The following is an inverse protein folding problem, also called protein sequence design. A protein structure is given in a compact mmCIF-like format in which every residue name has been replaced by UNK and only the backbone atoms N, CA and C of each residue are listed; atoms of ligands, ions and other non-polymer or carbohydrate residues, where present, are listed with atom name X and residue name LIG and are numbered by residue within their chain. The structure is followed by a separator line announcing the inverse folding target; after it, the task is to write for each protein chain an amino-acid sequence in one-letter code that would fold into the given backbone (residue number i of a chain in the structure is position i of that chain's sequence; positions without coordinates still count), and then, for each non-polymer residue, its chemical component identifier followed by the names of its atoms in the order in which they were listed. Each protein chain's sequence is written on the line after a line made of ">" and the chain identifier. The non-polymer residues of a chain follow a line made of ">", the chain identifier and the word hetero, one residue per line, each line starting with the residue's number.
data_IF_685496687440
#
_entry.id   IF_685496687440
#
_cell.length_a   1.000
_cell.length_b   1.000
_cell.length_c   1.000
_cell.angle_alpha   90.00
_cell.angle_beta   90.00
_cell.angle_gamma   90.00
#
_symmetry.space_group_name_H-M   'P 1'
#
loop_
_entity.id
_entity.type
_entity.pdbx_description
1 polymer ?
#
# COMPACT_ATOMS: atom_id res chain seq x y z
N UNK A 1 55.56 6.53 -1.12
CA UNK A 1 54.69 6.35 -0.27
C UNK A 1 54.84 5.56 1.30
N UNK A 2 55.04 6.23 2.31
CA UNK A 2 54.99 4.87 3.14
C UNK A 2 54.35 4.13 3.48
N UNK A 3 54.96 3.02 4.01
CA UNK A 3 53.43 1.72 4.46
C UNK A 3 52.63 1.90 5.09
N UNK A 4 52.84 3.02 6.11
CA UNK A 4 51.70 3.56 7.29
C UNK A 4 50.57 4.18 6.86
N UNK A 5 51.02 5.12 5.85
CA UNK A 5 50.21 6.09 5.03
C UNK A 5 49.56 5.13 3.54
N UNK A 6 49.93 4.03 3.22
CA UNK A 6 48.97 3.40 2.26
C UNK A 6 48.11 2.48 3.06
N UNK A 7 48.71 1.87 4.45
CA UNK A 7 47.62 1.33 5.14
C UNK A 7 46.28 2.34 5.97
N UNK A 8 46.60 3.48 6.04
CA UNK A 8 45.70 3.91 6.74
C UNK A 8 44.61 4.71 5.01
N UNK A 9 45.40 4.64 4.02
CA UNK A 9 45.02 4.87 2.96
C UNK A 9 43.47 3.62 2.51
N UNK A 10 44.26 2.65 2.73
CA UNK A 10 43.32 1.37 2.43
C UNK A 10 42.26 1.28 3.24
N UNK A 11 42.34 1.43 4.65
CA UNK A 11 41.45 1.10 5.57
C UNK A 11 40.76 2.66 5.19
N UNK A 12 40.68 3.90 4.88
CA UNK A 12 39.68 4.64 4.88
C UNK A 12 39.27 4.11 3.39
N UNK A 13 39.49 3.18 2.37
CA UNK A 13 38.99 3.36 1.54
C UNK A 13 37.66 1.98 1.85
N UNK A 14 38.07 1.38 2.40
CA UNK A 14 37.45 0.00 2.54
C UNK A 14 36.61 0.65 3.55
N UNK A 15 36.36 1.52 4.37
CA UNK A 15 35.51 1.97 5.22
C UNK A 15 34.62 2.82 4.76
N UNK A 16 34.79 3.88 3.36
CA UNK A 16 34.41 4.65 2.87
C UNK A 16 33.15 3.52 1.88
N UNK A 17 33.94 2.68 1.48
CA UNK A 17 33.31 1.63 0.28
C UNK A 17 32.13 0.74 1.29
N UNK A 18 32.01 0.40 2.62
CA UNK A 18 31.59 -0.28 3.37
C UNK A 18 29.81 0.66 4.00
N UNK A 19 30.85 1.99 4.27
CA UNK A 19 29.60 2.85 4.59
C UNK A 19 28.32 3.07 3.26
N UNK A 20 28.98 3.41 1.61
CA UNK A 20 28.73 3.95 0.60
C UNK A 20 27.71 2.54 0.77
N UNK A 21 28.27 1.17 0.67
CA UNK A 21 27.05 0.27 0.52
C UNK A 21 25.85 -0.44 1.65
N UNK A 22 25.97 0.48 2.89
CA UNK A 22 25.20 0.15 3.74
C UNK A 22 24.30 1.48 3.61
N UNK A 23 24.52 2.38 3.02
CA UNK A 23 23.58 3.60 2.73
C UNK A 23 22.57 3.01 2.09
N UNK A 24 23.20 2.49 0.90
CA UNK A 24 22.63 2.12 -0.15
C UNK A 24 21.28 0.84 0.45
N UNK A 25 22.20 0.37 0.69
CA UNK A 25 21.19 -1.42 0.96
C UNK A 25 20.04 -0.40 2.15
N UNK A 26 20.15 0.13 2.85
CA UNK A 26 19.59 0.60 3.93
C UNK A 26 18.58 2.04 2.92
N UNK A 27 18.51 2.27 1.99
CA UNK A 27 17.86 3.03 0.98
C UNK A 27 16.94 2.45 0.51
N UNK A 28 17.55 0.83 -0.24
CA UNK A 28 16.97 0.32 -0.89
C UNK A 28 15.95 -0.25 -0.34
N UNK A 29 16.01 -0.53 0.93
CA UNK A 29 15.41 -1.94 1.98
C UNK A 29 14.31 -0.32 2.49
N UNK A 30 14.09 0.94 2.52
CA UNK A 30 13.47 1.72 2.95
C UNK A 30 12.47 2.02 2.07
N UNK A 31 12.50 1.93 0.58
CA UNK A 31 11.89 2.40 -0.58
C UNK A 31 10.75 0.93 -0.47
N UNK A 32 11.01 0.11 -0.43
CA UNK A 32 10.41 -1.13 -0.19
C UNK A 32 9.15 -1.52 0.58
N UNK A 33 9.38 -1.30 2.09
CA UNK A 33 8.28 -0.58 3.04
C UNK A 33 7.31 -0.09 3.04
N UNK A 34 6.24 -0.59 2.25
CA UNK A 34 4.99 0.19 2.38
C UNK A 34 4.26 -0.35 3.46
N UNK A 35 3.66 1.02 4.00
CA UNK A 35 2.50 0.94 5.16
C UNK A 35 1.47 0.81 4.64
N UNK A 36 0.56 0.04 5.60
CA UNK A 36 -0.89 -0.21 5.07
C UNK A 36 -1.41 0.68 5.78
N UNK A 37 -2.43 1.07 5.39
CA UNK A 37 -3.63 2.24 6.11
C UNK A 37 -4.76 1.57 5.75
N UNK A 38 -6.60 1.80 6.49
CA UNK A 38 -7.38 1.42 5.73
C UNK A 38 -7.84 3.19 5.69
N UNK A 39 -9.02 2.89 5.26
CA UNK A 39 -9.55 4.44 4.76
C UNK A 39 -10.01 5.12 5.61
N UNK A 40 -10.39 4.78 6.91
CA UNK A 40 -10.70 5.68 7.55
C UNK A 40 -9.29 6.49 8.23
N UNK A 41 -7.74 5.66 8.45
CA UNK A 41 -6.56 6.27 8.60
C UNK A 41 -6.05 7.13 7.26
N UNK A 42 -6.43 6.78 6.13
CA UNK A 42 -5.65 7.44 5.15
C UNK A 42 -6.51 8.99 5.20
N UNK A 43 -8.07 9.23 5.46
CA UNK A 43 -8.61 10.16 5.48
C UNK A 43 -8.41 11.24 7.04
N UNK A 44 -7.86 10.72 7.93
CA UNK A 44 -7.47 11.13 9.08
C UNK A 44 -5.90 12.11 9.21
N UNK A 45 -5.46 12.49 8.14
CA UNK A 45 -4.28 13.12 7.46
C UNK A 45 -3.37 12.55 7.97
N UNK A 46 -2.71 11.44 8.74
CA UNK A 46 -1.58 11.00 8.88
C UNK A 46 -0.61 10.75 7.70
N UNK A 47 -0.95 11.03 6.29
CA UNK A 47 -0.10 10.35 5.32
C UNK A 47 0.03 11.11 4.73
N UNK A 48 1.64 10.96 4.36
CA UNK A 48 2.25 12.06 3.41
C UNK A 48 1.45 11.41 1.45
N UNK A 49 0.59 12.66 1.16
CA UNK A 49 -0.13 12.52 -0.57
C UNK A 49 1.12 11.60 -1.81
N UNK A 50 2.59 12.16 -1.32
CA UNK A 50 3.10 11.63 -2.26
C UNK A 50 3.71 10.21 -1.97
N UNK A 51 3.53 9.41 -1.03
CA UNK A 51 3.75 7.98 -0.29
C UNK A 51 3.37 7.12 -0.91
N UNK A 52 4.07 5.71 -1.54
CA UNK A 52 3.56 5.15 -1.70
C UNK A 52 2.74 3.93 -0.44
N UNK A 53 1.70 3.79 -0.50
CA UNK A 53 1.43 2.89 0.07
C UNK A 53 0.32 2.10 0.03
N UNK A 54 0.14 0.94 0.85
CA UNK A 54 -1.02 -0.16 0.52
C UNK A 54 -2.58 0.53 1.06
N UNK A 55 -3.54 0.52 0.64
CA UNK A 55 -4.92 0.64 1.12
C UNK A 55 -5.59 -0.88 1.33
N UNK A 56 -6.26 -1.04 2.00
CA UNK A 56 -6.98 -2.28 2.44
C UNK A 56 -8.50 -1.71 2.88
N UNK A 57 -9.53 -2.52 2.04
CA UNK A 57 -10.62 -2.08 3.14
C UNK A 57 -11.44 -3.43 1.64
N UNK A 58 -13.40 -2.96 2.09
CA UNK A 58 -14.24 -3.68 1.92
C UNK A 58 -14.31 -2.99 0.13
N UNK A 59 -14.65 -4.08 -0.94
CA UNK A 59 -14.85 -3.41 -2.11
C UNK A 59 -16.57 -3.15 -1.99
N UNK A 60 -17.14 -1.70 -2.11
CA UNK A 60 -18.38 -1.22 -2.03
C UNK A 60 -19.03 -1.94 -2.89
N UNK A 61 -20.44 -2.39 -2.89
CA UNK A 61 -21.21 -3.31 -3.25
C UNK A 61 -21.45 -2.03 -4.56
N UNK A 62 -21.67 -2.05 -5.68
CA UNK A 62 -22.54 -1.07 -6.91
C UNK A 62 -21.50 -0.25 -7.01
N UNK A 63 -20.40 -0.14 -6.71
CA UNK A 63 -19.41 1.15 -6.90
C UNK A 63 -18.29 1.14 -8.08
N UNK A 64 -18.41 -0.55 -8.47
CA UNK A 64 -17.11 -0.84 -9.79
C UNK A 64 -18.09 0.31 -11.15
N UNK A 65 -17.41 0.88 -11.42
CA UNK A 65 -17.48 1.84 -12.75
C UNK A 65 -15.89 0.97 -13.46
N UNK A 66 -16.78 0.85 -15.14
CA UNK A 66 -15.68 0.74 -16.22
C UNK A 66 -15.65 1.42 -16.98
N UNK A 67 -15.03 2.27 -17.67
CA UNK A 67 -14.95 2.62 -18.77
C UNK A 67 -15.02 1.74 -19.59
N UNK A 68 -15.41 2.05 -20.87
CA UNK A 68 -16.09 1.35 -22.21
C UNK A 68 -14.60 1.95 -22.85
N UNK A 69 -14.00 0.76 -23.34
CA UNK A 69 -13.09 0.57 -24.51
C UNK A 69 -11.92 0.94 -23.45
N UNK A 70 -11.72 1.28 -22.49
CA UNK A 70 -10.52 1.54 -21.75
C UNK A 70 -10.46 0.32 -20.19
N UNK A 71 -8.74 0.39 -19.60
CA UNK A 71 -8.34 -0.15 -18.76
C UNK A 71 -8.92 0.35 -17.64
N UNK A 72 -9.64 1.80 -17.76
CA UNK A 72 -10.14 2.49 -16.30
C UNK A 72 -11.15 1.94 -15.53
N UNK A 73 -10.63 1.57 -14.15
CA UNK A 73 -11.73 1.04 -13.57
C UNK A 73 -11.92 2.24 -12.20
N UNK A 74 -13.06 1.99 -11.95
CA UNK A 74 -12.98 2.98 -10.65
C UNK A 74 -13.63 2.22 -9.71
N UNK A 75 -13.70 2.51 -8.56
CA UNK A 75 -14.50 1.82 -7.14
C UNK A 75 -14.30 2.40 -5.57
N UNK A 76 -14.97 2.28 -5.01
CA UNK A 76 -14.83 2.19 -3.45
C UNK A 76 -14.42 1.28 -2.59
N UNK A 77 -13.65 1.50 -1.93
CA UNK A 77 -13.13 0.91 -0.89
C UNK A 77 -13.34 1.74 0.76
N UNK A 78 -14.16 0.69 1.16
CA UNK A 78 -14.56 1.36 3.03
C UNK A 78 -14.26 0.50 3.25
N UNK A 79 -13.80 0.82 5.00
CA UNK A 79 -13.44 0.10 6.27
C UNK A 79 -14.76 0.14 7.32
N UNK A 80 -16.30 0.50 6.71
CA UNK A 80 -17.32 0.76 7.14
C UNK A 80 -17.42 2.10 8.34
N UNK A 81 -16.64 2.74 8.16
CA UNK A 81 -16.55 4.12 9.07
C UNK A 81 -16.12 5.37 8.17
N UNK A 82 -15.53 4.90 6.84
CA UNK A 82 -15.20 5.94 6.30
C UNK A 82 -15.46 5.16 4.37
N UNK A 83 -14.89 5.82 3.51
CA UNK A 83 -14.55 5.94 1.94
C UNK A 83 -13.66 6.04 1.36
N UNK A 84 -13.15 5.70 0.15
CA UNK A 84 -12.24 6.10 -0.36
C UNK A 84 -12.09 5.62 -1.76
N UNK A 85 -12.92 6.98 -2.44
CA UNK A 85 -12.54 6.49 -4.16
C UNK A 85 -11.18 5.49 -4.44
N UNK A 86 -10.99 4.73 -5.69
CA UNK A 86 -9.79 3.87 -5.92
C UNK A 86 -10.12 4.55 -7.48
N UNK A 87 -9.04 4.49 -8.04
CA UNK A 87 -8.92 4.75 -9.72
C UNK A 87 -7.81 3.17 -9.96
N UNK A 88 -7.94 2.58 -10.78
CA UNK A 88 -6.91 2.04 -11.26
C UNK A 88 -7.03 1.62 -12.81
N UNK A 89 -5.99 1.84 -13.37
CA UNK A 89 -5.67 1.63 -15.04
C UNK A 89 -5.08 0.12 -14.96
N UNK A 90 -5.83 -1.08 -15.53
CA UNK A 90 -5.37 -2.14 -15.89
C UNK A 90 -6.04 -3.31 -15.88
N UNK A 91 -5.85 -4.66 -15.60
CA UNK A 91 -6.56 -5.38 -15.59
C UNK A 91 -7.09 -6.20 -13.84
N UNK A 92 -7.95 -6.22 -13.86
CA UNK A 92 -8.16 -6.69 -12.16
C UNK A 92 -8.11 -8.12 -12.22
N UNK A 93 -7.28 -8.57 -10.92
CA UNK A 93 -7.68 -10.03 -10.72
C UNK A 93 -9.03 -10.51 -10.92
N UNK A 94 -8.56 -11.67 -11.16
CA UNK A 94 -9.37 -13.00 -11.33
C UNK A 94 -10.79 -12.98 -9.78
N UNK A 95 -10.24 -13.40 -8.97
CA UNK A 95 -10.81 -13.14 -7.93
C UNK A 95 -11.57 -11.60 -7.37
N UNK A 96 -11.65 -10.30 -7.90
CA UNK A 96 -11.84 -9.16 -7.37
C UNK A 96 -13.51 -9.41 -7.92
N UNK A 97 -13.94 -9.15 -6.69
CA UNK A 97 -15.17 -9.27 -6.42
C UNK A 97 -16.21 -7.64 -5.58
N UNK A 98 -17.20 -7.04 -5.86
CA UNK A 98 -17.80 -6.25 -5.14
C UNK A 98 -18.11 -6.90 -3.39
N UNK A 99 -18.49 -6.05 -2.55
CA UNK A 99 -18.42 -6.63 -1.05
C UNK A 99 -16.96 -7.67 -0.99
N UNK A 100 -15.62 -7.72 -1.45
CA UNK A 100 -14.56 -8.66 -0.80
C UNK A 100 -13.46 -7.68 -0.41
N UNK A 101 -12.42 -8.24 0.34
CA UNK A 101 -11.54 -7.19 1.05
C UNK A 101 -10.52 -7.47 0.08
N UNK A 102 -9.85 -6.33 -0.79
CA UNK A 102 -9.22 -6.36 -1.23
C UNK A 102 -7.89 -5.42 -0.95
N UNK A 103 -6.48 -5.18 -1.14
CA UNK A 103 -5.94 -4.62 -0.65
C UNK A 103 -5.20 -3.46 -2.16
N UNK A 104 -5.40 -2.44 -2.00
CA UNK A 104 -4.81 -1.44 -2.97
C UNK A 104 -3.50 -0.77 -2.83
N UNK A 105 -2.44 -1.08 -3.83
CA UNK A 105 -0.46 -0.62 -3.80
C UNK A 105 -1.24 1.14 -4.47
N UNK A 106 -0.81 2.07 -4.17
CA UNK A 106 -0.47 3.40 -5.00
C UNK A 106 -0.37 4.64 -3.87
N UNK A 107 -0.69 5.54 -4.36
CA UNK A 107 -0.65 7.03 -3.69
C UNK A 107 -2.30 7.37 -3.88
N UNK A 108 -2.32 8.19 -2.89
CA UNK A 108 -3.32 9.34 -2.81
C UNK A 108 -2.83 10.15 -3.65
N UNK A 109 -3.78 10.48 -4.31
CA UNK A 109 -3.81 12.00 -5.43
C UNK A 109 -4.57 13.35 -4.24
N UNK A 110 -4.02 14.34 -4.60
CA UNK A 110 -4.80 15.95 -3.68
C UNK A 110 -6.17 16.09 -3.97
N UNK A 111 -6.70 15.28 -4.95
CA UNK A 111 -8.32 15.17 -4.77
C UNK A 111 -8.75 14.06 -3.96
N UNK A 112 -8.01 13.54 -3.26
CA UNK A 112 -8.68 12.71 -2.27
C UNK A 112 -8.68 11.21 -2.71
N UNK A 113 -8.22 10.99 -4.17
CA UNK A 113 -8.99 9.59 -5.07
C UNK A 113 -7.66 9.00 -4.61
N UNK A 114 -7.70 7.79 -4.20
CA UNK A 114 -6.74 7.35 -4.21
C UNK A 114 -6.06 6.29 -5.66
N UNK A 115 -5.28 6.71 -6.13
CA UNK A 115 -4.73 6.51 -7.68
C UNK A 115 -3.43 4.77 -7.35
N UNK A 116 -4.38 3.36 -7.89
CA UNK A 116 -3.78 2.03 -7.70
C UNK A 116 -3.06 2.27 -8.73
N UNK A 117 -1.51 1.50 -8.38
CA UNK A 117 -0.60 0.77 -9.18
C UNK A 117 -1.16 -0.27 -9.36
N UNK A 118 -1.56 -1.25 -8.67
CA UNK A 118 -1.76 -2.55 -8.62
C UNK A 118 -3.20 -2.95 -7.40
N UNK A 119 -3.50 -4.02 -7.91
CA UNK A 119 -4.66 -4.28 -6.60
C UNK A 119 -4.69 -6.10 -6.53
N UNK A 120 -4.57 -6.62 -5.32
CA UNK A 120 -4.54 -7.68 -5.00
C UNK A 120 -5.95 -8.03 -4.45
N UNK A 121 -6.70 -9.41 -4.84
CA UNK A 121 -7.32 -9.88 -4.14
C UNK A 121 -7.39 -11.15 -3.53
N UNK A 122 -7.18 -11.83 -2.60
CA UNK A 122 -7.11 -12.82 -1.91
C UNK A 122 -8.21 -13.64 -1.91
N UNK A 123 -7.37 -14.81 -1.93
CA UNK A 123 -8.50 -16.31 -2.13
C UNK A 123 -9.92 -16.63 -1.12
N UNK A 124 -9.58 -16.14 0.28
CA UNK A 124 -10.68 -16.28 1.19
C UNK A 124 -11.96 -15.21 0.62
N UNK A 125 -12.92 -15.95 0.69
CA UNK A 125 -14.29 -15.26 0.71
C UNK A 125 -14.43 -14.26 1.80
N UNK A 126 -13.78 -15.17 3.09
CA UNK A 126 -14.18 -14.68 4.42
C UNK A 126 -12.44 -13.67 5.00
N UNK A 127 -11.39 -13.51 4.18
CA UNK A 127 -10.24 -13.11 4.57
C UNK A 127 -10.55 -11.95 4.82
N UNK A 128 -10.32 -11.29 6.01
CA UNK A 128 -10.28 -9.83 6.37
C UNK A 128 -8.81 -10.11 7.21
N UNK A 129 -8.05 -8.86 6.08
CA UNK A 129 -6.57 -8.45 6.44
C UNK A 129 -7.03 -8.23 8.03
N UNK A 130 -5.65 -8.95 9.37
CA UNK A 130 -6.00 -8.75 10.99
C UNK A 130 -5.69 -7.47 10.94
N UNK A 131 -4.82 -6.31 10.03
CA UNK A 131 -5.29 -4.98 10.43
C UNK A 131 -6.47 -4.22 10.16
N UNK A 132 -7.35 -4.92 9.29
CA UNK A 132 -8.70 -4.17 8.93
C UNK A 132 -9.47 -4.75 9.88
N UNK A 133 -9.33 -6.24 10.81
CA UNK A 133 -10.43 -6.70 11.56
C UNK A 133 -10.10 -5.94 12.74
N UNK A 134 -9.03 -5.38 13.38
CA UNK A 134 -9.05 -4.20 14.80
C UNK A 134 -9.43 -3.48 14.53
N UNK A 135 -9.71 -2.67 13.67
CA UNK A 135 -10.39 -1.58 13.47
C UNK A 135 -11.71 -1.68 13.16
N UNK A 136 -12.12 -2.72 12.92
CA UNK A 136 -13.61 -2.74 12.67
C UNK A 136 -14.86 -3.31 13.84
N UNK A 137 -16.07 -2.54 14.38
CA UNK A 137 -16.55 -2.74 15.39
C UNK A 137 -17.17 -4.48 15.28
N UNK A 138 -16.74 -5.10 16.46
CA UNK A 138 -17.35 -6.49 16.31
C UNK A 138 -18.66 -6.71 16.00
N UNK A 139 -18.59 -7.22 14.87
CA UNK A 139 -20.65 -7.39 14.32
C UNK A 139 -21.14 -8.44 15.98
N UNK A 140 -22.01 -7.74 16.80
CA UNK A 140 -22.66 -8.28 17.35
C UNK A 140 -23.31 -9.69 17.24
N UNK A 141 -22.55 -11.02 17.89
CA UNK A 141 -23.52 -11.92 17.53
C UNK A 141 -24.84 -11.70 17.79
N UNK A 142 -25.88 -11.24 16.87
CA UNK A 142 -26.99 -12.03 17.02
C UNK A 142 -27.10 -13.30 16.90
N UNK A 143 -27.36 -14.10 17.74
CA UNK A 143 -27.47 -15.63 17.39
C UNK A 143 -28.93 -15.43 17.58
N UNK A 144 -29.73 -16.45 17.03
CA UNK A 144 -31.30 -16.58 16.82
C UNK A 144 -31.62 -17.05 17.98
#
# INVERSE_FOLDING_TARGET
>A
MTPRRQRIIAIALILAGVSTAAALGLTALSSNILFFYTPTQLLSGDVSPAAPIRLGGLVTKGSVKRTPDSLKISFDLTDQQHTVRVRYEGLLPDLFREGQGIVAQGRLAADRVFNATEVLAKHDENYMPPELAAHLPKAKDTAP
#
